data_IF_135403501407
#
_entry.id   IF_135403501407
#
_cell.length_a   1.000
_cell.length_b   1.000
_cell.length_c   1.000
_cell.angle_alpha   90.00
_cell.angle_beta   90.00
_cell.angle_gamma   90.00
#
_symmetry.space_group_name_H-M   'P 1'
#
loop_
_entity.id
_entity.type
_entity.pdbx_description
1 polymer ?
#
# COMPACT_ATOMS: atom_id res chain seq x y z
N UNK A 1 0.36 18.61 -3.10
CA UNK A 1 0.64 17.36 -3.25
C UNK A 1 2.24 16.84 -4.53
N UNK A 2 3.05 17.00 -3.99
CA UNK A 2 3.83 16.72 -4.93
C UNK A 2 3.57 15.36 -6.05
N UNK A 3 3.99 15.93 -7.26
CA UNK A 3 3.26 14.49 -8.47
C UNK A 3 4.75 13.69 -8.36
N UNK A 4 4.23 12.55 -7.86
CA UNK A 4 5.22 11.51 -8.31
C UNK A 4 5.05 10.75 -9.26
N UNK A 5 6.35 10.53 -10.22
CA UNK A 5 5.99 9.80 -11.59
C UNK A 5 6.65 8.12 -10.88
N UNK A 6 7.38 7.93 -9.88
CA UNK A 6 8.09 7.16 -10.11
C UNK A 6 8.19 6.47 -8.27
N UNK A 7 7.71 4.96 -8.53
CA UNK A 7 7.68 4.36 -6.82
C UNK A 7 9.55 4.03 -6.53
N UNK A 8 9.73 4.91 -5.42
CA UNK A 8 10.89 4.43 -4.28
C UNK A 8 10.08 3.46 -3.45
N UNK A 9 11.36 2.36 -3.77
CA UNK A 9 11.03 1.35 -2.29
C UNK A 9 11.19 1.87 -0.59
N UNK A 10 13.17 2.09 -1.03
CA UNK A 10 13.63 2.72 0.28
C UNK A 10 13.03 4.00 0.92
N UNK A 11 12.06 5.16 0.52
CA UNK A 11 11.32 6.04 0.89
C UNK A 11 10.12 5.13 1.08
N UNK A 12 9.56 4.10 0.67
CA UNK A 12 8.08 3.71 1.27
C UNK A 12 8.74 2.43 2.54
N UNK A 13 9.66 2.37 2.49
CA UNK A 13 10.49 0.92 3.97
C UNK A 13 10.67 1.96 5.08
N UNK A 14 11.61 3.20 4.83
CA UNK A 14 12.12 4.22 5.76
C UNK A 14 11.30 5.31 6.73
N UNK A 15 10.52 5.83 5.64
CA UNK A 15 9.95 7.34 5.79
C UNK A 15 8.40 6.88 5.37
N UNK A 16 7.21 6.61 6.43
CA UNK A 16 6.35 6.27 6.69
C UNK A 16 5.30 7.54 6.79
N UNK A 17 5.82 8.55 6.84
CA UNK A 17 5.34 9.54 6.88
C UNK A 17 5.06 10.48 5.51
N UNK A 18 6.11 9.75 4.46
CA UNK A 18 5.70 9.82 2.96
C UNK A 18 5.26 9.50 2.48
N UNK A 19 4.77 8.06 2.93
CA UNK A 19 3.97 7.32 2.53
C UNK A 19 2.86 7.63 1.88
N UNK A 20 1.95 8.98 1.65
CA UNK A 20 0.83 9.29 1.84
C UNK A 20 0.93 10.17 0.23
N UNK A 21 2.37 10.11 -0.07
CA UNK A 21 2.55 10.71 -1.61
C UNK A 21 2.41 10.26 -2.65
N UNK A 22 2.29 8.48 -2.28
CA UNK A 22 2.43 7.39 -3.57
C UNK A 22 1.29 6.68 -3.00
N UNK A 23 0.18 7.21 -2.08
CA UNK A 23 -1.29 6.87 -2.12
C UNK A 23 -2.01 7.06 -3.63
N UNK A 24 -1.51 8.27 -4.09
CA UNK A 24 -2.11 8.83 -5.63
C UNK A 24 -1.85 7.67 -6.97
N UNK A 25 -0.73 7.62 -7.23
CA UNK A 25 0.14 6.68 -7.72
C UNK A 25 -0.63 4.86 -7.80
N UNK A 26 -0.38 4.67 -6.54
CA UNK A 26 -0.80 3.24 -6.32
C UNK A 26 -2.23 2.93 -6.62
N UNK A 27 -3.08 4.39 -6.61
CA UNK A 27 -5.21 4.09 -6.39
C UNK A 27 -5.38 4.45 -7.83
N UNK A 28 -4.68 5.43 -8.89
CA UNK A 28 -5.25 5.87 -9.92
C UNK A 28 -4.62 5.57 -11.28
N UNK A 29 -3.74 5.67 -10.56
CA UNK A 29 -2.62 5.15 -11.84
C UNK A 29 -2.53 3.68 -12.16
N UNK A 30 -3.13 3.05 -11.57
CA UNK A 30 -3.44 1.33 -11.35
C UNK A 30 -2.16 0.78 -11.48
N UNK A 31 -0.71 1.22 -11.15
CA UNK A 31 1.02 0.91 -11.10
C UNK A 31 1.41 -0.44 -10.59
N UNK A 32 -0.45 -0.37 -9.29
CA UNK A 32 -0.48 -2.04 -8.71
C UNK A 32 -1.21 -2.90 -8.92
N UNK A 33 -2.25 -2.80 -9.68
CA UNK A 33 -2.89 -3.44 -10.66
C UNK A 33 -2.49 -4.92 -11.40
N UNK A 34 -2.67 -5.90 -10.73
CA UNK A 34 -2.29 -7.19 -11.52
C UNK A 34 -0.68 -7.68 -10.58
N UNK A 35 -0.17 -7.26 -10.64
CA UNK A 35 0.86 -7.82 -9.64
C UNK A 35 0.61 -8.29 -8.83
N UNK A 36 1.50 -9.60 -8.60
CA UNK A 36 1.71 -10.52 -7.92
C UNK A 36 1.69 -10.31 -6.32
N UNK A 37 1.45 -10.94 -5.70
CA UNK A 37 1.51 -10.63 -3.73
C UNK A 37 2.98 -10.60 -3.83
N UNK A 38 4.12 -11.47 -4.57
CA UNK A 38 6.07 -11.44 -4.38
C UNK A 38 6.27 -10.35 -4.96
N UNK A 39 5.53 -9.62 -5.84
CA UNK A 39 5.91 -8.06 -6.52
C UNK A 39 5.81 -7.49 -5.40
N UNK A 40 4.34 -7.52 -4.97
CA UNK A 40 3.97 -6.58 -3.49
C UNK A 40 5.00 -6.16 -2.60
N UNK A 41 5.24 -7.57 -2.42
CA UNK A 41 6.17 -7.67 -0.76
C UNK A 41 7.48 -7.32 -1.50
N UNK A 42 8.17 -7.49 -2.61
CA UNK A 42 9.39 -6.85 -2.92
C UNK A 42 9.12 -5.45 -3.14
N UNK A 43 8.36 -4.90 -3.59
CA UNK A 43 8.11 -3.27 -3.28
C UNK A 43 7.45 -2.54 -2.42
N UNK A 44 6.74 -2.74 -1.42
CA UNK A 44 5.98 -2.44 -0.01
C UNK A 44 6.41 -3.09 1.23
N UNK A 45 7.81 -4.13 1.09
CA UNK A 45 7.90 -5.08 2.31
C UNK A 45 6.43 -5.76 2.33
N UNK A 46 6.53 -6.54 4.03
CA UNK A 46 5.84 -7.68 4.34
C UNK A 46 4.72 -6.92 5.48
N UNK A 47 5.00 -5.83 6.43
CA UNK A 47 4.02 -5.72 6.81
C UNK A 47 3.58 -6.31 8.30
N UNK A 48 4.20 -7.50 8.18
CA UNK A 48 3.47 -8.55 9.13
C UNK A 48 2.11 -9.04 8.31
N UNK A 49 1.81 -8.80 7.04
CA UNK A 49 1.16 -9.78 6.18
C UNK A 49 1.16 -11.02 6.15
N UNK A 50 0.07 -12.08 6.50
CA UNK A 50 0.42 -13.31 6.25
C UNK A 50 0.36 -13.52 4.36
N UNK A 51 1.34 -14.21 4.01
CA UNK A 51 1.09 -14.66 2.61
C UNK A 51 -0.29 -14.98 2.20
N UNK A 52 -0.63 -15.97 2.31
CA UNK A 52 -2.02 -16.62 2.02
C UNK A 52 -2.63 -15.85 2.45
N UNK A 53 -3.32 -15.05 3.07
CA UNK A 53 -4.19 -14.19 3.21
C UNK A 53 -4.44 -12.93 2.06
N UNK A 54 -5.65 -13.06 1.16
CA UNK A 54 -6.01 -12.47 0.03
C UNK A 54 -6.27 -11.14 0.39
N UNK A 55 -5.98 -10.39 1.71
CA UNK A 55 -5.95 -9.12 2.05
C UNK A 55 -4.74 -8.28 2.52
N UNK A 56 -4.27 -7.46 2.36
CA UNK A 56 -3.22 -6.77 2.68
C UNK A 56 -3.39 -5.16 3.14
N UNK A 57 -2.60 -4.74 4.65
CA UNK A 57 -3.12 -3.76 4.61
C UNK A 57 -1.61 -2.98 5.00
N UNK A 58 -1.19 -2.01 4.48
CA UNK A 58 -0.03 -0.84 4.90
C UNK A 58 -0.89 0.41 5.23
N UNK A 59 0.34 0.63 6.53
CA UNK A 59 -0.04 1.70 7.43
C UNK A 59 0.36 3.19 6.25
N UNK A 60 -0.46 4.18 5.83
CA UNK A 60 0.07 5.02 5.37
C UNK A 60 -0.13 6.59 6.10
N UNK A 61 -0.85 6.64 7.16
CA UNK A 61 -1.02 7.42 8.19
C UNK A 61 -1.27 7.49 9.46
N UNK A 62 -0.44 7.66 10.09
CA UNK A 62 -0.63 7.52 11.60
C UNK A 62 -2.03 8.78 12.19
N UNK A 63 -2.59 8.36 12.96
CA UNK A 63 -3.34 9.73 13.64
C UNK A 63 -3.79 8.76 14.97
N UNK A 64 -3.22 10.89 15.97
CA UNK A 64 -3.45 10.55 17.34
C UNK A 64 -4.97 10.37 18.10
N UNK A 65 -6.40 10.80 16.90
CA UNK A 65 -7.22 10.75 17.23
C UNK A 65 -8.49 10.11 16.23
N UNK A 66 -7.60 10.09 15.59
CA UNK A 66 -9.08 8.92 14.26
C UNK A 66 -9.17 8.27 13.90
N UNK A 67 -7.82 7.03 14.30
CA UNK A 67 -7.52 5.72 13.88
C UNK A 67 -6.74 5.86 12.63
N UNK A 68 -5.93 4.98 12.62
CA UNK A 68 -4.59 4.86 11.63
C UNK A 68 -5.46 4.95 9.98
N UNK A 69 -5.17 5.02 9.47
CA UNK A 69 -4.90 5.35 7.91
C UNK A 69 -4.24 4.17 7.21
N UNK A 70 -4.93 3.03 6.95
CA UNK A 70 -4.42 2.07 5.84
C UNK A 70 -4.55 2.55 4.22
N UNK A 71 -3.96 1.66 3.24
CA UNK A 71 -3.52 1.09 1.87
C UNK A 71 -3.81 -0.38 2.20
N UNK A 72 -5.24 -0.74 1.89
CA UNK A 72 -5.50 -2.41 1.71
C UNK A 72 -5.76 -2.46 0.42
N UNK A 73 -4.72 -3.98 0.27
CA UNK A 73 -5.09 -4.71 -1.04
C UNK A 73 -5.63 -5.41 -0.55
N UNK A 74 -6.10 -6.04 -2.11
CA UNK A 74 -7.11 -7.50 -1.99
C UNK A 74 -6.81 -8.00 -3.20
N UNK A 75 -6.79 -9.56 -2.99
CA UNK A 75 -5.95 -10.57 -3.93
C UNK A 75 -6.80 -11.44 -4.63
N UNK A 76 -6.91 -11.54 -5.79
CA UNK A 76 -7.95 -12.57 -6.64
C UNK A 76 -6.70 -13.44 -7.04
N UNK A 77 -6.43 -14.84 -7.20
CA UNK A 77 -5.52 -15.72 -7.84
C UNK A 77 -3.91 -15.11 -7.83
N UNK A 78 -4.04 -14.66 -6.68
CA UNK A 78 -2.44 -14.41 -6.52
C UNK A 78 -1.72 -12.70 -6.75
N UNK A 79 -3.00 -11.95 -7.67
CA UNK A 79 -2.88 -10.54 -8.03
C UNK A 79 -3.62 -9.59 -7.60
N UNK A 80 -3.21 -8.63 -7.35
CA UNK A 80 -3.54 -7.45 -6.97
C UNK A 80 -4.77 -7.47 -7.99
N UNK A 81 -5.91 -6.79 -7.11
CA UNK A 81 -7.55 -7.12 -8.23
C UNK A 81 -8.45 -5.73 -7.65
N UNK A 82 -7.50 -5.47 -6.28
CA UNK A 82 -8.53 -3.55 -5.72
C UNK A 82 -7.51 -2.81 -5.00
N UNK A 83 -7.08 -2.10 -4.81
CA UNK A 83 -6.91 -1.21 -3.44
C UNK A 83 -7.68 -0.12 -3.02
N UNK A 84 -8.25 0.22 -1.76
CA UNK A 84 -8.48 0.84 -1.13
C UNK A 84 -8.02 1.35 0.00
N UNK A 85 -8.53 3.03 0.31
CA UNK A 85 -8.15 3.42 1.50
C UNK A 85 -9.44 3.24 2.34
N UNK A 86 -8.62 2.52 3.86
CA UNK A 86 -9.60 2.07 4.84
C UNK A 86 -9.05 2.94 6.14
N UNK A 87 -9.69 3.19 7.10
CA UNK A 87 -9.77 3.83 8.55
C UNK A 87 -9.86 2.44 9.37
N UNK A 88 -8.89 2.52 10.36
CA UNK A 88 -9.20 1.80 11.39
C UNK A 88 -9.15 2.52 12.99
N UNK A 89 -10.13 2.68 13.37
CA UNK A 89 -10.59 3.31 14.30
C UNK A 89 -9.81 2.16 15.40
#
# INVERSE_FOLDING_TARGET
MKHIDHFEADVWSNQREKRRNYVRFLLKDAWIIGKTKKEVLTFLGDEGNYYPENRWTYLIKETWWFGNIFLAFYFEEDEVSKVKIERKK
#
